data_IF_241608271460
#
_entry.id   IF_241608271460
#
_cell.length_a   1.000
_cell.length_b   1.000
_cell.length_c   1.000
_cell.angle_alpha   90.00
_cell.angle_beta   90.00
_cell.angle_gamma   90.00
#
_symmetry.space_group_name_H-M   'P 1'
#
loop_
_entity.id
_entity.type
_entity.pdbx_description
1 polymer ?
#
# COMPACT_ATOMS: atom_id res chain seq x y z
N UNK A 1 -2.97 14.57 -3.41
CA UNK A 1 -2.99 14.06 -4.63
C UNK A 1 -3.71 12.77 -5.36
N UNK A 2 -3.76 12.43 -6.51
CA UNK A 2 -4.41 11.31 -6.73
C UNK A 2 -3.82 10.22 -5.92
N UNK A 3 -2.59 9.96 -5.63
CA UNK A 3 -1.93 8.59 -5.61
C UNK A 3 -2.50 8.32 -3.85
N UNK A 4 -2.95 9.35 -3.15
CA UNK A 4 -3.75 9.45 -1.38
C UNK A 4 -5.04 9.09 -2.29
N UNK A 5 -5.62 9.70 -2.90
CA UNK A 5 -7.20 9.41 -2.62
C UNK A 5 -7.40 7.77 -3.86
N UNK A 6 -6.38 7.24 -4.28
CA UNK A 6 -6.17 5.85 -4.75
C UNK A 6 -6.13 4.63 -3.68
N UNK A 7 -5.11 5.39 -2.76
CA UNK A 7 -4.79 4.32 -1.64
C UNK A 7 -5.71 4.07 -0.65
N UNK A 8 -6.72 4.92 -0.39
CA UNK A 8 -8.24 5.39 0.15
C UNK A 8 -9.28 4.48 -0.31
N UNK A 9 -9.01 4.94 -1.56
CA UNK A 9 -10.40 4.15 -2.57
C UNK A 9 -10.14 2.43 -2.62
N UNK A 10 -8.79 1.95 -2.78
CA UNK A 10 -8.70 0.40 -2.55
C UNK A 10 -8.93 -0.01 -1.38
N UNK A 11 -8.61 0.26 -0.18
CA UNK A 11 -8.80 -0.07 1.69
C UNK A 11 -10.63 0.48 0.95
N UNK A 12 -11.13 0.83 0.64
CA UNK A 12 -12.72 1.13 0.99
C UNK A 12 -13.49 -0.15 -0.42
N UNK A 13 -12.71 -0.22 -1.68
CA UNK A 13 -13.04 -1.34 -2.35
C UNK A 13 -12.25 -3.02 -2.26
N UNK A 14 -12.15 -2.76 -0.83
CA UNK A 14 -11.14 -4.15 -0.38
C UNK A 14 -12.45 -5.10 -0.53
N UNK A 15 -12.20 -6.83 -1.02
CA UNK A 15 -13.28 -7.53 -1.37
C UNK A 15 -13.48 -8.13 0.14
N UNK A 16 -14.45 -8.72 0.26
CA UNK A 16 -14.67 -8.92 1.71
C UNK A 16 -13.90 -10.35 2.02
N UNK A 17 -13.93 -11.16 0.96
CA UNK A 17 -12.78 -12.75 0.79
C UNK A 17 -11.49 -12.26 0.61
N UNK A 18 -10.33 -12.36 1.73
CA UNK A 18 -8.90 -12.28 1.87
C UNK A 18 -8.57 -12.93 0.99
N UNK A 19 -7.50 -12.34 0.00
CA UNK A 19 -6.45 -13.02 -1.42
C UNK A 19 -7.79 -13.07 -2.68
N UNK A 20 -8.54 -12.65 -2.76
CA UNK A 20 -9.16 -12.68 -3.91
C UNK A 20 -8.90 -11.87 -5.04
N UNK A 21 -7.89 -10.69 -4.18
CA UNK A 21 -7.17 -9.49 -5.29
C UNK A 21 -8.37 -8.77 -5.69
N UNK A 22 -7.94 -7.64 -6.75
CA UNK A 22 -8.62 -6.69 -7.13
C UNK A 22 -9.04 -7.11 -8.90
N UNK A 23 -10.17 -7.22 -9.64
CA UNK A 23 -10.24 -6.80 -11.04
C UNK A 23 -9.59 -5.33 -11.24
N UNK A 24 -9.01 -5.77 -13.12
CA UNK A 24 -8.82 -4.63 -13.43
C UNK A 24 -9.87 -3.37 -13.81
N UNK A 25 -10.88 -4.05 -13.90
CA UNK A 25 -11.87 -2.83 -13.88
C UNK A 25 -12.35 -2.33 -12.65
N UNK A 26 -12.14 -2.79 -11.69
CA UNK A 26 -12.36 -2.62 -9.83
C UNK A 26 -10.96 -0.99 -9.98
N UNK A 27 -9.50 -1.71 -10.29
CA UNK A 27 -9.24 -0.62 -10.14
C UNK A 27 -8.64 0.71 -10.78
N UNK A 28 -9.33 0.57 -12.41
CA UNK A 28 -9.67 1.45 -13.33
C UNK A 28 -10.43 2.72 -12.10
N UNK A 29 -11.61 1.68 -12.21
CA UNK A 29 -12.76 2.71 -11.38
C UNK A 29 -12.28 3.42 -10.17
N UNK A 30 -11.82 3.00 -9.60
CA UNK A 30 -10.69 3.50 -8.30
C UNK A 30 -10.13 4.95 -8.74
N UNK A 31 -9.48 4.61 -9.71
CA UNK A 31 -8.58 5.56 -10.22
C UNK A 31 -8.69 6.85 -10.97
N UNK A 32 -10.60 6.43 -11.62
CA UNK A 32 -11.05 7.47 -11.81
C UNK A 32 -12.03 8.29 -10.98
N UNK A 33 -12.30 7.52 -9.90
CA UNK A 33 -13.15 8.25 -8.53
C UNK A 33 -11.42 8.92 -7.87
N UNK A 34 -10.20 8.63 -8.19
CA UNK A 34 -9.40 9.41 -7.83
C UNK A 34 -8.66 10.68 -8.04
N UNK A 35 -9.56 10.98 -9.64
CA UNK A 35 -9.44 12.17 -10.25
C UNK A 35 -8.18 11.64 -11.39
N UNK A 36 -8.03 10.24 -11.87
CA UNK A 36 -6.99 10.62 -13.07
C UNK A 36 -8.27 10.24 -14.51
N UNK A 37 -7.56 11.02 -15.42
CA UNK A 37 -9.36 11.02 -16.43
C UNK A 37 -8.22 11.20 -17.45
N UNK A 38 -8.81 11.01 -18.57
CA UNK A 38 -8.10 11.05 -20.06
C UNK A 38 -6.80 10.26 -20.08
N UNK A 39 -5.55 10.68 -20.77
CA UNK A 39 -4.80 10.64 -21.52
C UNK A 39 -3.93 9.87 -19.90
N UNK A 40 -4.01 10.48 -18.80
CA UNK A 40 -3.47 10.21 -17.35
C UNK A 40 -4.33 8.62 -17.15
N UNK A 41 -5.58 8.63 -17.24
CA UNK A 41 -6.70 6.87 -17.28
C UNK A 41 -5.57 6.08 -18.34
N UNK A 42 -5.88 6.41 -19.74
CA UNK A 42 -5.10 5.71 -20.64
C UNK A 42 -3.99 5.28 -20.07
N UNK A 43 -2.95 5.89 -19.87
CA UNK A 43 -1.64 5.44 -19.73
C UNK A 43 -1.49 4.69 -18.25
N UNK A 44 -2.28 4.75 -17.15
CA UNK A 44 -2.63 3.91 -15.81
C UNK A 44 -3.12 2.75 -16.39
N UNK A 45 -4.35 2.50 -17.54
CA UNK A 45 -4.69 1.33 -17.84
C UNK A 45 -3.70 0.43 -19.28
N UNK A 46 -2.92 0.92 -19.74
CA UNK A 46 -1.93 0.57 -19.95
C UNK A 46 -1.05 -0.30 -19.01
N UNK A 47 -0.40 0.64 -18.31
CA UNK A 47 0.39 0.37 -17.20
C UNK A 47 0.03 -0.73 -16.72
N UNK A 48 -1.42 -0.62 -16.29
CA UNK A 48 -2.18 -2.01 -15.43
C UNK A 48 -2.23 -3.52 -16.14
N UNK A 49 -2.36 -3.37 -17.30
CA UNK A 49 -3.16 -4.42 -18.48
C UNK A 49 -1.84 -4.94 -19.07
N UNK A 50 -0.60 -4.05 -19.43
CA UNK A 50 0.66 -5.05 -19.62
C UNK A 50 1.29 -5.26 -18.34
N UNK A 51 0.98 -4.86 -16.94
CA UNK A 51 1.53 -5.41 -15.96
C UNK A 51 2.81 -5.31 -16.01
N UNK A 52 3.33 -3.83 -16.08
CA UNK A 52 4.54 -2.80 -16.23
C UNK A 52 5.42 -3.32 -15.44
N UNK A 53 4.78 -3.47 -14.11
CA UNK A 53 5.71 -3.48 -12.73
C UNK A 53 6.16 -5.09 -12.32
N UNK A 54 5.52 -5.89 -12.90
CA UNK A 54 4.94 -7.27 -12.39
C UNK A 54 6.68 -7.79 -11.42
N UNK A 55 7.91 -7.61 -12.68
CA UNK A 55 9.27 -7.52 -12.04
C UNK A 55 9.23 -7.04 -10.50
N UNK A 56 8.94 -5.81 -10.67
CA UNK A 56 9.15 -4.95 -9.53
C UNK A 56 8.70 -5.34 -8.40
N UNK A 57 7.19 -5.86 -8.48
CA UNK A 57 6.69 -6.32 -7.28
C UNK A 57 7.27 -7.96 -6.64
N UNK A 58 7.53 -8.81 -8.13
CA UNK A 58 7.94 -9.77 -7.33
C UNK A 58 9.61 -9.52 -6.55
N UNK A 59 10.27 -8.67 -6.95
CA UNK A 59 11.49 -8.03 -6.39
C UNK A 59 11.45 -7.72 -4.91
N UNK A 60 10.13 -6.87 -5.00
CA UNK A 60 9.26 -6.15 -3.54
C UNK A 60 9.32 -7.30 -2.37
N UNK A 61 8.20 -8.37 -3.35
CA UNK A 61 8.44 -9.62 -2.22
C UNK A 61 9.14 -10.64 -2.04
N UNK A 62 10.27 -10.72 -2.75
CA UNK A 62 11.55 -11.04 -2.41
C UNK A 62 11.90 -10.36 -1.16
N UNK A 63 12.43 -9.37 -1.27
CA UNK A 63 13.31 -8.50 -0.49
C UNK A 63 12.17 -8.86 0.80
N UNK A 64 11.37 -8.84 1.26
CA UNK A 64 10.18 -8.85 2.37
C UNK A 64 10.35 -10.10 2.42
N UNK A 65 10.24 -11.28 2.16
CA UNK A 65 10.67 -12.34 2.71
C UNK A 65 12.06 -12.64 3.03
N UNK A 66 12.99 -12.18 2.17
CA UNK A 66 14.44 -12.41 2.97
C UNK A 66 14.50 -11.30 3.70
N UNK A 67 13.83 -10.38 4.02
CA UNK A 67 14.07 -10.00 5.45
C UNK A 67 13.62 -10.51 6.90
N UNK A 68 12.61 -11.33 6.56
CA UNK A 68 12.01 -11.93 7.74
C UNK A 68 11.07 -11.83 8.30
N UNK A 69 10.09 -10.55 7.37
CA UNK A 69 8.79 -10.44 7.92
C UNK A 69 8.24 -11.28 7.69
N UNK A 70 7.38 -11.76 8.50
CA UNK A 70 6.52 -12.87 8.40
C UNK A 70 4.35 -12.64 8.50
N UNK A 71 4.24 -11.62 8.90
CA UNK A 71 3.22 -10.87 9.03
C UNK A 71 3.07 -9.80 8.48
N UNK A 72 1.81 -9.15 8.02
CA UNK A 72 1.29 -7.81 7.71
C UNK A 72 0.16 -7.39 8.70
N UNK A 73 -0.05 -6.11 8.84
CA UNK A 73 1.15 -4.80 8.97
C UNK A 73 2.04 -5.61 9.46
N UNK A 74 3.60 -4.80 9.23
CA UNK A 74 4.51 -4.65 10.31
C UNK A 74 4.84 -3.74 10.03
N UNK A 75 5.83 -3.05 11.15
CA UNK A 75 5.92 -1.56 11.05
C UNK A 75 7.43 -1.32 12.02
N UNK A 76 8.60 -0.76 11.58
CA UNK A 76 9.92 -0.67 11.57
C UNK A 76 9.91 0.88 11.68
N UNK A 77 10.62 1.58 13.13
CA UNK A 77 11.41 2.32 13.18
C UNK A 77 12.12 3.04 13.53
N UNK A 78 13.20 3.20 12.87
CA UNK A 78 14.54 2.99 12.75
C UNK A 78 15.35 1.85 12.83
N UNK A 79 14.56 0.77 12.16
CA UNK A 79 15.19 -0.46 11.93
C UNK A 79 14.64 -1.26 13.09
N UNK A 80 14.32 -0.65 13.89
CA UNK A 80 13.07 -1.61 15.29
C UNK A 80 11.92 -1.66 15.16
N UNK A 81 11.17 -3.04 15.21
CA UNK A 81 10.40 -3.72 15.03
C UNK A 81 9.11 -2.94 15.86
N UNK A 82 8.32 -2.50 15.80
CA UNK A 82 7.34 -1.68 16.45
C UNK A 82 6.35 -2.82 17.19
N UNK A 83 5.74 -2.71 18.37
CA UNK A 83 5.02 -3.99 18.99
C UNK A 83 3.68 -3.79 18.10
N UNK A 84 2.51 -4.46 18.26
CA UNK A 84 1.27 -4.21 17.59
C UNK A 84 0.15 -3.07 18.61
N UNK A 85 0.82 -3.25 19.92
CA UNK A 85 0.05 -2.28 20.50
C UNK A 85 0.39 -0.31 20.53
N UNK A 86 1.81 -0.67 19.51
CA UNK A 86 1.92 0.67 19.04
C UNK A 86 1.71 0.97 17.60
N UNK A 87 1.74 0.19 16.97
CA UNK A 87 1.58 -0.03 15.41
C UNK A 87 -0.19 0.42 15.42
N UNK A 88 -1.01 -0.15 16.17
CA UNK A 88 -2.27 -0.50 15.94
C UNK A 88 -3.06 0.75 16.66
N UNK A 89 -2.39 1.81 17.73
CA UNK A 89 -2.98 2.77 18.47
C UNK A 89 -2.31 4.31 17.91
N UNK A 90 -2.69 5.15 17.32
CA UNK A 90 -2.51 6.19 16.30
C UNK A 90 -1.53 7.15 17.57
N UNK A 91 -2.02 7.15 19.05
CA UNK A 91 -1.51 8.20 19.79
C UNK A 91 0.27 7.53 20.05
N UNK A 92 0.26 6.03 20.76
CA UNK A 92 1.26 5.66 20.81
C UNK A 92 2.16 5.51 19.58
N UNK A 93 1.72 5.12 18.39
CA UNK A 93 2.68 5.73 17.37
C UNK A 93 3.16 7.04 17.26
N UNK A 94 2.04 7.93 17.17
CA UNK A 94 2.60 9.37 16.94
C UNK A 94 3.83 9.57 18.32
N UNK A 95 3.61 8.89 19.93
CA UNK A 95 4.64 9.52 20.45
C UNK A 95 5.82 8.73 20.34
N UNK A 96 5.80 7.08 19.59
CA UNK A 96 7.57 6.50 19.20
C UNK A 96 8.03 7.45 18.26
N UNK A 97 7.34 7.77 17.50
CA UNK A 97 7.86 8.89 15.85
C UNK A 97 8.65 10.04 16.43
N UNK A 98 7.55 10.43 17.29
CA UNK A 98 8.27 12.14 18.10
C UNK A 98 9.25 12.16 19.04
N UNK A 99 9.65 10.40 19.64
CA UNK A 99 10.66 10.34 20.30
C UNK A 99 11.87 9.75 19.17
N UNK A 100 11.60 9.03 18.51
CA UNK A 100 13.22 8.99 17.63
C UNK A 100 13.39 9.82 16.58
N UNK A 101 12.68 11.41 16.91
CA UNK A 101 12.77 12.59 15.70
C UNK A 101 13.70 13.39 17.10
N UNK A 102 13.53 12.86 18.11
CA UNK A 102 14.40 13.99 19.38
C UNK A 102 15.72 13.24 19.46
N UNK A 103 16.15 12.01 19.23
CA UNK A 103 17.57 11.96 19.27
C UNK A 103 18.18 12.12 18.23
#
# INVERSE_FOLDING_TARGET
>A
GAAEKFHLGIFAAQPAEEGSGFSNDTLISVAEASGITGAELDTFTECLTSEKYAGWVANSYAAFDSEGVSSTPTGLLDGTELSGDVLFDPAQLTAAIEAATKS
#
